data_IF_023608767927
#
_entry.id   IF_023608767927
#
_cell.length_a   1.000
_cell.length_b   1.000
_cell.length_c   1.000
_cell.angle_alpha   90.00
_cell.angle_beta   90.00
_cell.angle_gamma   90.00
#
_symmetry.space_group_name_H-M   'P 1'
#
loop_
_entity.id
_entity.type
_entity.pdbx_description
1 polymer ?
#
# COMPACT_ATOMS: atom_id res chain seq x y z
N UNK A 1 0.78 8.43 -15.72
CA UNK A 1 1.30 7.11 -16.15
C UNK A 1 2.53 6.20 -15.40
N UNK A 2 3.66 6.73 -16.09
CA UNK A 2 4.71 6.20 -16.25
C UNK A 2 5.56 6.99 -14.56
N UNK A 3 5.20 8.04 -14.27
CA UNK A 3 4.74 8.36 -12.70
C UNK A 3 4.12 7.68 -11.56
N UNK A 4 3.15 6.96 -12.19
CA UNK A 4 2.39 5.89 -11.41
C UNK A 4 3.01 4.65 -11.10
N UNK A 5 3.52 4.37 -12.15
CA UNK A 5 4.59 2.89 -12.25
C UNK A 5 5.39 3.15 -11.92
N UNK A 6 6.33 4.36 -11.66
CA UNK A 6 7.13 4.77 -11.38
C UNK A 6 7.44 4.56 -9.57
N UNK A 7 6.31 5.37 -9.15
CA UNK A 7 5.90 5.16 -7.96
C UNK A 7 5.56 3.46 -7.33
N UNK A 8 4.88 3.26 -7.96
CA UNK A 8 4.17 1.96 -7.29
C UNK A 8 5.30 1.02 -7.16
N UNK A 9 6.53 0.96 -8.32
CA UNK A 9 7.77 0.21 -8.09
C UNK A 9 8.96 0.63 -6.94
N UNK A 10 8.84 2.33 -6.90
CA UNK A 10 9.75 2.84 -5.45
C UNK A 10 9.01 2.06 -4.37
N UNK A 11 7.66 2.17 -4.02
CA UNK A 11 7.03 2.31 -2.56
C UNK A 11 7.14 1.08 -2.67
N UNK A 12 7.62 -0.08 -3.15
CA UNK A 12 7.84 -1.71 -3.50
C UNK A 12 8.91 -2.07 -3.24
N UNK A 13 9.83 -1.20 -3.61
CA UNK A 13 11.42 -1.13 -3.20
C UNK A 13 11.39 -1.29 -1.28
N UNK A 14 10.96 0.30 -1.05
CA UNK A 14 10.77 0.91 0.04
C UNK A 14 10.04 -0.04 0.94
N UNK A 15 8.88 -1.07 1.20
CA UNK A 15 8.61 -2.03 1.41
C UNK A 15 9.64 -3.35 1.58
N UNK A 16 9.96 -3.52 0.95
CA UNK A 16 11.32 -4.75 0.91
C UNK A 16 12.10 -4.35 1.47
N UNK A 17 13.36 -3.32 1.94
CA UNK A 17 13.99 -2.91 2.27
C UNK A 17 13.46 -2.55 3.72
N UNK A 18 12.26 -2.03 3.94
CA UNK A 18 12.56 -2.12 5.23
C UNK A 18 11.82 -3.00 6.14
N UNK A 19 11.20 -4.27 5.31
CA UNK A 19 10.36 -5.32 6.09
C UNK A 19 11.15 -6.76 5.95
N UNK A 20 11.58 -7.11 4.81
CA UNK A 20 12.12 -7.98 4.62
C UNK A 20 11.15 -8.93 3.38
N UNK A 21 10.32 -8.05 3.11
CA UNK A 21 8.93 -9.11 2.52
C UNK A 21 9.29 -9.40 0.60
N UNK A 22 8.59 -9.55 0.02
CA UNK A 22 8.06 -9.55 -0.79
C UNK A 22 7.51 -8.93 -1.73
N UNK A 23 7.15 -7.62 -1.80
CA UNK A 23 6.21 -6.51 -2.64
C UNK A 23 6.72 -6.61 -4.13
N UNK A 24 5.72 -6.31 -4.58
CA UNK A 24 6.18 -5.92 -6.45
C UNK A 24 4.60 -5.10 -6.95
N UNK A 25 5.05 -4.35 -7.84
CA UNK A 25 4.19 -3.08 -8.42
C UNK A 25 2.90 -4.63 -8.83
N UNK A 26 1.55 -4.17 -8.72
CA UNK A 26 0.55 -5.12 -9.22
C UNK A 26 0.59 -4.92 -10.76
N UNK A 27 0.39 -5.70 -11.43
CA UNK A 27 -0.14 -5.68 -13.14
C UNK A 27 -1.55 -5.89 -13.20
N UNK A 28 -2.49 -4.64 -12.81
CA UNK A 28 -3.63 -4.30 -13.24
C UNK A 28 -3.67 -4.43 -14.76
N UNK A 29 -4.29 -5.10 -15.41
CA UNK A 29 -5.20 -5.40 -16.50
C UNK A 29 -6.65 -4.91 -17.03
N UNK A 30 -6.82 -4.04 -17.75
CA UNK A 30 -8.39 -3.35 -17.65
C UNK A 30 -9.03 -2.75 -16.72
N UNK A 31 -7.90 -1.83 -15.78
CA UNK A 31 -8.59 -1.54 -14.66
C UNK A 31 -9.74 -2.54 -13.61
N UNK A 32 -9.34 -3.81 -13.57
CA UNK A 32 -10.13 -5.10 -12.46
C UNK A 32 -10.49 -4.35 -10.77
N UNK A 33 -11.26 -3.70 -10.56
CA UNK A 33 -11.95 -3.91 -9.27
C UNK A 33 -11.12 -4.60 -8.47
N UNK A 34 -10.93 -4.04 -7.27
CA UNK A 34 -9.88 -4.79 -6.38
C UNK A 34 -8.80 -4.67 -6.47
N UNK A 35 -7.79 -4.64 -7.05
CA UNK A 35 -6.56 -4.66 -7.30
C UNK A 35 -5.89 -3.60 -6.50
N UNK A 36 -4.75 -4.23 -5.77
CA UNK A 36 -3.95 -3.03 -5.04
C UNK A 36 -2.92 -2.78 -6.09
N UNK A 37 -2.54 -1.59 -5.33
CA UNK A 37 -1.25 -1.08 -6.10
C UNK A 37 -0.12 -2.17 -6.71
N UNK A 38 -0.01 -2.39 -5.32
CA UNK A 38 1.31 -3.36 -5.16
C UNK A 38 0.85 -4.85 -4.35
N UNK A 39 1.39 -5.46 -4.26
CA UNK A 39 0.99 -6.91 -4.17
C UNK A 39 2.20 -7.42 -3.06
N UNK A 40 2.01 -8.31 -2.34
CA UNK A 40 3.13 -8.50 -0.93
C UNK A 40 2.53 -9.78 -0.15
N UNK A 41 3.47 -10.20 0.10
CA UNK A 41 2.96 -11.54 1.24
C UNK A 41 3.39 -11.11 2.46
N UNK A 42 3.02 -9.81 2.82
CA UNK A 42 2.30 -9.68 4.24
C UNK A 42 0.81 -9.53 4.06
N UNK A 43 -0.44 -11.04 4.36
CA UNK A 43 -1.31 -10.99 4.10
C UNK A 43 -2.01 -9.60 4.71
N UNK A 44 -3.29 -9.47 3.99
CA UNK A 44 -4.79 -8.80 4.88
C UNK A 44 -4.24 -6.66 4.42
N UNK A 45 -4.06 -6.76 3.55
CA UNK A 45 -3.23 -5.50 3.35
C UNK A 45 -3.50 -5.06 1.81
N UNK A 46 -4.02 -3.66 1.88
CA UNK A 46 -4.61 -3.48 0.53
C UNK A 46 -3.78 -2.60 0.31
N UNK A 47 -2.86 -1.85 -0.80
CA UNK A 47 -1.97 -1.21 -0.74
C UNK A 47 -2.07 -0.05 -1.76
N UNK A 48 -2.57 0.95 -1.76
CA UNK A 48 -2.42 2.44 -2.37
C UNK A 48 -1.47 2.91 -2.51
N UNK A 49 -0.83 3.07 -3.83
CA UNK A 49 0.30 4.16 -3.82
C UNK A 49 0.00 5.63 -4.20
N UNK A 50 0.00 6.49 -4.01
CA UNK A 50 0.11 7.98 -4.42
C UNK A 50 1.04 9.13 -4.18
N UNK A 51 1.83 8.96 -5.52
CA UNK A 51 3.12 9.74 -6.00
C UNK A 51 2.70 11.15 -6.45
N UNK A 52 2.15 12.72 -5.57
CA UNK A 52 1.77 13.01 -6.19
C UNK A 52 1.81 14.34 -4.91
N UNK A 53 2.12 15.69 -5.27
CA UNK A 53 2.67 17.02 -4.72
C UNK A 53 1.33 17.42 -3.76
N UNK A 54 0.15 17.33 -4.63
CA UNK A 54 -0.90 17.56 -3.86
C UNK A 54 -1.36 16.56 -2.98
N UNK A 55 -1.57 16.92 -1.62
CA UNK A 55 -1.99 16.01 -0.32
C UNK A 55 -3.62 15.73 -0.21
N UNK A 56 -3.95 14.64 -0.82
CA UNK A 56 -5.53 14.56 -0.81
C UNK A 56 -5.66 13.09 0.02
N UNK A 57 -5.50 12.82 1.15
CA UNK A 57 -5.31 11.91 2.13
C UNK A 57 -6.32 11.09 2.33
N UNK A 58 -7.29 11.75 2.38
CA UNK A 58 -8.98 11.34 2.51
C UNK A 58 -9.55 10.59 1.51
N UNK A 59 -9.50 11.38 0.59
CA UNK A 59 -9.87 10.61 -1.04
C UNK A 59 -9.19 9.61 -1.08
N UNK A 60 -7.83 9.76 -0.85
CA UNK A 60 -7.41 8.40 -1.24
C UNK A 60 -7.07 7.47 -0.40
N UNK A 61 -7.63 7.61 0.71
CA UNK A 61 -8.12 6.63 1.57
C UNK A 61 -9.46 5.76 1.43
N UNK A 62 -10.28 6.84 1.13
CA UNK A 62 -11.80 6.45 0.47
C UNK A 62 -11.43 5.35 -0.90
N UNK A 63 -10.85 5.54 -1.50
CA UNK A 63 -10.34 5.09 -2.96
C UNK A 63 -9.92 3.39 -2.26
N UNK A 64 -8.86 3.42 -1.43
CA UNK A 64 -8.07 2.33 -1.13
C UNK A 64 -9.73 1.38 -0.49
N UNK A 65 -10.19 2.25 0.48
CA UNK A 65 -11.51 1.41 0.81
C UNK A 65 -12.52 0.62 0.30
N UNK A 66 -12.64 1.75 -0.78
CA UNK A 66 -13.45 1.37 -1.94
C UNK A 66 -12.97 -0.10 -2.54
N UNK A 67 -11.90 -0.18 -2.95
CA UNK A 67 -11.29 -1.34 -3.72
C UNK A 67 -10.81 -1.89 -3.43
N UNK A 68 -10.23 -2.28 -1.64
CA UNK A 68 -10.05 -3.07 -1.18
C UNK A 68 -11.04 -4.65 -0.90
N UNK A 69 -10.45 -5.78 -0.90
CA UNK A 69 -11.30 -6.82 -0.40
C UNK A 69 -11.81 -6.58 0.56
N UNK A 70 -12.59 -7.38 1.42
CA UNK A 70 -13.76 -7.24 2.69
C UNK A 70 -12.72 -7.11 3.62
N UNK A 71 -11.96 -8.24 3.53
CA UNK A 71 -11.03 -8.85 5.05
C UNK A 71 -9.77 -8.08 4.59
N UNK A 72 -9.64 -7.48 3.88
CA UNK A 72 -8.53 -6.06 3.33
C UNK A 72 -8.18 -5.00 4.14
N UNK A 73 -7.07 -4.46 5.12
CA UNK A 73 -6.85 -3.42 5.69
C UNK A 73 -6.57 -2.65 4.93
N UNK A 74 -7.17 -1.19 4.36
CA UNK A 74 -7.03 -0.08 3.43
C UNK A 74 -5.68 0.60 3.65
N UNK A 75 -4.57 0.73 3.05
CA UNK A 75 -3.23 1.43 3.43
C UNK A 75 -2.97 2.59 2.37
N UNK A 76 -2.36 3.63 2.88
CA UNK A 76 -1.81 4.49 1.56
C UNK A 76 -0.51 4.62 2.05
N UNK A 77 0.39 4.61 1.00
CA UNK A 77 1.58 4.99 1.00
C UNK A 77 1.77 6.29 -0.35
N UNK A 78 2.35 7.02 0.59
CA UNK A 78 2.34 8.42 -0.49
C UNK A 78 3.70 9.26 -0.07
N UNK A 79 4.47 9.79 -1.38
CA UNK A 79 5.76 10.45 -1.32
C UNK A 79 5.34 11.91 -1.98
N UNK A 80 5.83 12.76 -1.29
CA UNK A 80 6.03 14.46 -2.40
C UNK A 80 7.64 14.14 -2.44
N UNK A 81 7.96 15.01 -4.01
CA UNK A 81 9.05 14.99 -4.46
C UNK A 81 9.83 15.29 -3.00
N UNK A 82 10.98 14.91 -3.25
CA UNK A 82 12.00 15.14 -2.11
C UNK A 82 11.75 14.92 -0.53
N UNK A 83 10.34 14.01 -0.25
CA UNK A 83 9.94 13.65 1.30
C UNK A 83 10.25 12.45 1.30
N UNK A 84 10.36 11.78 2.76
CA UNK A 84 10.19 10.64 2.87
C UNK A 84 8.74 9.56 2.21
N UNK A 85 8.95 8.41 2.10
CA UNK A 85 7.91 7.38 2.39
C UNK A 85 6.65 7.94 3.27
N UNK A 86 5.78 8.29 3.21
CA UNK A 86 4.66 8.21 4.35
C UNK A 86 3.73 6.75 4.51
N UNK A 87 3.38 6.05 5.64
CA UNK A 87 1.99 5.07 5.42
C UNK A 87 0.69 6.06 5.63
N UNK A 88 0.05 5.60 5.84
CA UNK A 88 -1.52 5.88 6.42
C UNK A 88 -2.30 4.63 6.41
N UNK A 89 -2.87 4.85 7.94
CA UNK A 89 -3.89 3.67 8.07
C UNK A 89 -4.72 4.39 9.20
N UNK A 90 -6.27 4.08 8.87
CA UNK A 90 -6.79 3.91 9.70
C UNK A 90 -6.53 4.00 11.08
N UNK A 91 -6.85 4.88 12.20
CA UNK A 91 -6.76 4.36 13.27
C UNK A 91 -6.94 3.17 14.22
N UNK A 92 -8.16 3.35 13.75
CA UNK A 92 -9.30 2.39 14.26
C UNK A 92 -8.94 0.72 13.51
N UNK A 93 -8.23 1.03 12.49
CA UNK A 93 -7.22 -0.25 11.35
C UNK A 93 -6.03 -0.63 12.33
N UNK A 94 -5.39 -0.27 13.23
CA UNK A 94 -3.75 0.41 13.40
C UNK A 94 -3.35 -1.00 14.10
N UNK A 95 -4.22 -1.78 15.30
CA UNK A 95 -4.75 -3.06 15.84
C UNK A 95 -4.40 -4.19 14.51
N UNK A 96 -5.09 -4.17 14.15
CA UNK A 96 -5.18 -5.47 13.51
C UNK A 96 -4.12 -5.34 12.05
N UNK A 97 -3.25 -4.06 11.90
CA UNK A 97 -2.52 -4.01 10.82
C UNK A 97 -0.79 -4.63 11.34
N UNK A 98 -0.97 -4.32 13.33
CA UNK A 98 0.41 -4.73 13.63
C UNK A 98 -0.09 -6.47 13.73
N UNK A 99 -0.73 -6.41 13.73
CA UNK A 99 -1.11 -8.20 13.73
C UNK A 99 -0.65 -8.92 12.51
N UNK A 100 -0.72 -8.19 11.25
CA UNK A 100 -0.44 -8.77 10.56
C UNK A 100 0.65 -8.45 10.23
N UNK A 101 1.64 -7.51 10.30
CA UNK A 101 3.05 -7.54 10.11
C UNK A 101 3.43 -8.54 11.62
N UNK A 102 3.04 -8.68 12.68
CA UNK A 102 3.62 -9.54 13.63
C UNK A 102 3.55 -11.10 13.24
N UNK A 103 2.50 -11.66 12.51
CA UNK A 103 2.39 -12.61 12.15
C UNK A 103 3.08 -13.08 11.06
N UNK A 104 3.60 -11.70 9.92
CA UNK A 104 4.48 -12.13 9.00
C UNK A 104 6.00 -12.44 9.89
N UNK A 105 6.12 -11.11 10.44
CA UNK A 105 7.45 -11.33 11.57
C UNK A 105 7.80 -12.73 11.82
N UNK A 106 6.64 -13.44 12.39
CA UNK A 106 6.79 -15.02 12.75
C UNK A 106 6.52 -16.04 11.98
N UNK A 107 7.21 -16.11 10.84
CA UNK A 107 6.92 -16.57 9.66
C UNK A 107 8.53 -17.44 10.13
N UNK A 108 8.40 -18.89 9.84
CA UNK A 108 10.13 -19.16 9.40
C UNK A 108 11.21 -18.69 8.65
#
# INVERSE_FOLDING_TARGET
RDKGKRGEREAAAEMNRLFDCEARRSQQYCGADGDADIKCDIDGLHFEVKRQERMQMYKWMDQAESDKRYTEIPVVLTRQNNKPWLLAVKLDDLPAMIEAFNSYGGKP
#
